data_IF_763421656912
#
_entry.id   IF_763421656912
#
_cell.length_a   1.000
_cell.length_b   1.000
_cell.length_c   1.000
_cell.angle_alpha   90.00
_cell.angle_beta   90.00
_cell.angle_gamma   90.00
#
_symmetry.space_group_name_H-M   'P 1'
#
loop_
_entity.id
_entity.type
_entity.pdbx_description
1 polymer ?
#
# COMPACT_ATOMS: atom_id res chain seq x y z
N UNK A 1 -3.62 -20.01 84.61
CA UNK A 1 -3.92 -21.20 86.25
C UNK A 1 -5.21 -22.24 85.83
N UNK A 2 -5.02 -23.33 85.42
CA UNK A 2 -6.23 -24.17 85.42
C UNK A 2 -7.19 -23.83 84.09
N UNK A 3 -7.60 -24.63 82.78
CA UNK A 3 -7.61 -25.81 83.27
C UNK A 3 -8.18 -26.77 81.92
N UNK A 4 -8.36 -28.14 82.21
CA UNK A 4 -9.01 -29.39 81.71
C UNK A 4 -9.91 -29.12 80.01
N UNK A 5 -9.30 -29.95 79.04
CA UNK A 5 -9.59 -31.40 78.61
C UNK A 5 -11.11 -32.00 79.14
N UNK A 6 -11.84 -31.66 77.62
CA UNK A 6 -12.44 -32.90 77.32
C UNK A 6 -13.33 -32.23 76.38
N UNK A 7 -13.02 -33.08 74.92
CA UNK A 7 -13.85 -34.66 74.62
C UNK A 7 -14.73 -34.85 73.83
N UNK A 8 -14.35 -34.96 72.81
CA UNK A 8 -15.68 -36.31 71.40
C UNK A 8 -14.73 -36.27 70.08
N UNK A 9 -14.29 -37.32 69.92
CA UNK A 9 -14.98 -38.31 69.28
C UNK A 9 -14.04 -38.44 67.72
N UNK A 10 -13.72 -38.74 67.50
CA UNK A 10 -12.66 -40.24 67.27
C UNK A 10 -13.92 -40.85 65.68
N UNK A 11 -13.27 -41.23 64.62
CA UNK A 11 -12.97 -42.46 63.93
C UNK A 11 -12.24 -42.00 62.96
N UNK A 12 -10.74 -42.90 62.85
CA UNK A 12 -9.70 -43.37 62.16
C UNK A 12 -10.28 -45.04 61.55
N UNK A 13 -9.59 -44.58 59.88
CA UNK A 13 -9.98 -45.66 59.32
C UNK A 13 -8.99 -45.68 58.63
N UNK A 14 -7.59 -46.47 58.72
CA UNK A 14 -6.61 -46.74 57.58
C UNK A 14 -7.03 -47.66 56.84
N UNK A 15 -7.14 -47.24 55.18
CA UNK A 15 -7.07 -48.18 54.36
C UNK A 15 -5.30 -48.70 53.48
N UNK A 16 -4.82 -49.67 53.68
CA UNK A 16 -3.57 -50.00 53.00
C UNK A 16 -3.59 -50.11 51.18
N UNK A 17 -2.24 -49.88 50.70
CA UNK A 17 -2.10 -50.23 49.49
C UNK A 17 -2.56 -51.14 48.88
N UNK A 18 -3.00 -51.19 47.26
CA UNK A 18 -3.27 -52.46 46.29
C UNK A 18 -2.27 -52.11 44.76
N UNK A 19 -1.34 -52.47 44.67
CA UNK A 19 -0.36 -52.47 43.33
C UNK A 19 -1.47 -52.53 42.25
N UNK A 20 -1.48 -52.17 41.48
CA UNK A 20 -2.60 -52.40 39.89
C UNK A 20 -1.17 -52.12 38.46
N UNK A 21 -0.92 -53.05 38.10
CA UNK A 21 -0.12 -52.94 37.12
C UNK A 21 -1.18 -52.07 36.12
N UNK A 22 0.00 -51.15 35.53
CA UNK A 22 -0.58 -50.19 34.18
C UNK A 22 -0.34 -50.22 32.83
N UNK A 23 -0.76 -51.41 32.04
CA UNK A 23 -0.61 -51.11 30.79
C UNK A 23 -0.52 -50.24 30.08
N UNK A 24 0.77 -49.25 29.63
CA UNK A 24 0.82 -48.54 28.81
C UNK A 24 0.89 -48.49 27.16
N UNK A 25 -0.98 -48.42 26.78
CA UNK A 25 -1.11 -47.96 25.68
C UNK A 25 -0.16 -46.77 25.09
N UNK A 26 1.29 -46.99 24.10
CA UNK A 26 1.20 -46.25 23.12
C UNK A 26 0.80 -45.89 22.44
N UNK A 27 0.49 -44.51 22.02
CA UNK A 27 -0.48 -43.30 21.00
C UNK A 27 0.69 -43.31 20.12
N UNK A 28 1.36 -44.36 19.10
CA UNK A 28 1.97 -43.55 18.21
C UNK A 28 1.20 -42.91 17.45
N UNK A 29 1.29 -41.62 17.69
CA UNK A 29 0.80 -39.89 16.88
C UNK A 29 1.54 -40.17 15.71
N UNK A 30 1.41 -41.14 14.77
CA UNK A 30 1.73 -41.03 13.36
C UNK A 30 2.13 -39.53 13.15
N UNK A 31 3.16 -38.93 12.75
CA UNK A 31 2.89 -37.74 12.22
C UNK A 31 2.76 -37.48 10.59
N UNK A 32 1.63 -37.09 9.99
CA UNK A 32 1.69 -37.55 8.91
C UNK A 32 2.47 -36.73 8.18
N UNK A 33 3.38 -37.45 7.88
CA UNK A 33 4.58 -36.96 7.13
C UNK A 33 3.79 -36.28 5.77
N UNK A 34 4.22 -34.70 5.86
CA UNK A 34 2.99 -34.03 4.80
C UNK A 34 4.27 -34.48 3.39
N UNK A 35 4.50 -34.79 2.67
CA UNK A 35 5.11 -34.93 1.48
C UNK A 35 4.57 -33.52 1.20
N UNK A 36 6.10 -33.85 0.54
CA UNK A 36 6.74 -31.95 0.23
C UNK A 36 5.89 -31.57 -1.23
N UNK A 37 5.03 -30.33 -1.35
CA UNK A 37 4.44 -30.42 -2.94
C UNK A 37 4.87 -30.36 -3.77
N UNK A 38 4.90 -30.89 -5.06
CA UNK A 38 5.08 -31.00 -6.33
C UNK A 38 5.65 -30.09 -7.03
N UNK A 39 6.28 -30.20 -7.88
CA UNK A 39 6.95 -29.20 -8.85
C UNK A 39 5.87 -29.46 -9.78
N UNK A 40 5.02 -28.55 -10.88
CA UNK A 40 4.08 -28.32 -11.89
C UNK A 40 4.72 -27.45 -12.41
N UNK A 41 4.68 -27.81 -13.58
CA UNK A 41 5.46 -26.87 -14.75
C UNK A 41 4.39 -26.75 -16.58
N UNK A 42 3.79 -25.85 -16.48
CA UNK A 42 3.32 -25.77 -17.57
C UNK A 42 3.90 -26.18 -18.92
N UNK A 43 3.22 -27.20 -19.68
CA UNK A 43 3.75 -27.49 -20.35
C UNK A 43 3.11 -27.43 -21.85
N UNK A 44 1.47 -26.99 -21.74
CA UNK A 44 0.70 -27.13 -22.86
C UNK A 44 0.70 -25.43 -23.67
N UNK A 45 0.36 -25.67 -24.74
CA UNK A 45 0.17 -23.97 -25.05
C UNK A 45 -1.13 -23.28 -24.16
N UNK A 46 -1.50 -21.70 -24.67
CA UNK A 46 -2.86 -21.43 -24.11
C UNK A 46 -3.69 -22.44 -23.80
N UNK A 47 -4.55 -22.24 -22.08
CA UNK A 47 -4.96 -23.37 -22.12
C UNK A 47 -5.86 -23.05 -20.65
N UNK A 48 -6.58 -23.98 -19.88
CA UNK A 48 -6.67 -23.97 -18.71
C UNK A 48 -6.36 -24.92 -17.73
N UNK A 49 -6.40 -24.53 -16.40
CA UNK A 49 -5.75 -24.57 -15.35
C UNK A 49 -6.30 -25.91 -14.74
N UNK A 50 -7.37 -26.29 -15.46
CA UNK A 50 -8.35 -27.47 -14.59
C UNK A 50 -7.79 -28.58 -15.30
N UNK A 51 -7.27 -28.62 -16.61
CA UNK A 51 -6.55 -29.92 -17.32
C UNK A 51 -5.02 -30.34 -17.27
N UNK A 52 -5.31 -31.29 -16.47
CA UNK A 52 -4.13 -31.87 -15.95
C UNK A 52 -2.83 -31.99 -16.94
N UNK A 53 -3.01 -32.57 -18.42
CA UNK A 53 -2.20 -32.35 -19.47
C UNK A 53 -1.72 -31.20 -19.75
N UNK A 54 -1.66 -30.02 -19.30
CA UNK A 54 -1.28 -28.86 -19.67
C UNK A 54 -0.36 -28.51 -18.39
N UNK A 55 0.01 -29.37 -17.93
CA UNK A 55 0.96 -29.59 -15.90
C UNK A 55 1.61 -30.43 -16.72
N UNK A 56 1.81 -31.10 -17.25
CA UNK A 56 2.01 -32.62 -17.38
C UNK A 56 1.94 -33.90 -17.13
N UNK A 57 0.76 -33.73 -16.41
CA UNK A 57 0.22 -34.81 -15.59
C UNK A 57 -1.11 -34.63 -14.52
N UNK A 58 -0.77 -34.62 -13.80
CA UNK A 58 -2.37 -33.00 -12.62
C UNK A 58 -1.96 -32.16 -12.65
N UNK A 59 -3.10 -31.31 -12.41
CA UNK A 59 -2.97 -29.95 -11.90
C UNK A 59 -2.58 -29.57 -10.75
N UNK A 60 -1.84 -28.44 -10.78
CA UNK A 60 -1.60 -28.09 -8.98
C UNK A 60 -2.79 -27.63 -7.91
N UNK A 61 -2.43 -28.41 -6.77
CA UNK A 61 -3.07 -28.00 -5.61
C UNK A 61 -2.52 -26.90 -4.87
N UNK A 62 -3.48 -26.93 -3.30
CA UNK A 62 -2.66 -25.75 -2.64
C UNK A 62 -1.64 -26.01 -1.64
N UNK A 63 -0.78 -27.50 -1.86
CA UNK A 63 0.71 -27.79 -1.48
C UNK A 63 1.56 -27.79 -2.94
N UNK A 64 1.27 -27.83 -4.25
CA UNK A 64 2.03 -27.46 -5.32
C UNK A 64 2.54 -26.30 -5.45
N UNK A 65 3.81 -26.20 -6.19
CA UNK A 65 4.61 -24.88 -7.04
C UNK A 65 4.17 -25.13 -8.04
N UNK A 66 4.28 -24.29 -8.87
CA UNK A 66 2.92 -24.19 -10.40
C UNK A 66 4.35 -23.12 -11.35
N UNK A 67 4.82 -23.87 -12.13
CA UNK A 67 5.69 -22.27 -12.67
C UNK A 67 5.09 -22.78 -14.19
N UNK A 68 5.26 -21.41 -14.80
CA UNK A 68 4.95 -21.11 -15.98
C UNK A 68 6.02 -20.22 -17.13
N UNK A 69 6.63 -21.12 -17.94
CA UNK A 69 7.73 -20.73 -18.40
C UNK A 69 7.98 -20.94 -20.15
N UNK A 70 6.69 -20.62 -20.29
CA UNK A 70 6.08 -21.65 -21.83
C UNK A 70 5.83 -20.19 -22.84
N UNK A 71 5.44 -18.94 -22.18
CA UNK A 71 4.67 -18.24 -23.04
C UNK A 71 3.30 -17.68 -22.83
N UNK A 72 2.59 -18.64 -22.14
CA UNK A 72 1.63 -19.22 -22.82
C UNK A 72 0.57 -18.70 -21.57
N UNK A 73 -1.26 -18.42 -22.53
CA UNK A 73 -1.46 -17.99 -21.19
C UNK A 73 -2.50 -19.07 -20.58
N UNK A 74 -2.69 -18.84 -19.41
CA UNK A 74 -3.19 -20.10 -17.99
C UNK A 74 -4.51 -19.11 -18.12
N UNK A 75 -5.44 -19.89 -18.37
CA UNK A 75 -7.15 -19.42 -17.85
C UNK A 75 -7.59 -20.52 -16.71
N UNK A 76 -7.88 -19.78 -15.63
CA UNK A 76 -8.65 -20.06 -14.93
C UNK A 76 -10.11 -19.75 -15.06
N UNK A 77 -10.72 -20.55 -14.79
CA UNK A 77 -12.48 -20.82 -15.07
C UNK A 77 -13.34 -21.70 -14.57
N UNK A 78 -12.70 -22.09 -13.31
CA UNK A 78 -13.59 -22.62 -12.16
C UNK A 78 -12.91 -22.02 -10.94
N UNK A 79 -14.12 -22.25 -10.34
CA UNK A 79 -13.74 -21.74 -8.42
C UNK A 79 -12.78 -22.81 -7.66
N UNK A 80 -12.15 -22.05 -6.91
CA UNK A 80 -11.50 -23.26 -6.01
C UNK A 80 -10.00 -23.42 -6.42
N UNK A 81 -9.56 -23.09 -7.74
CA UNK A 81 -8.15 -23.69 -7.78
C UNK A 81 -7.48 -23.02 -7.13
N UNK A 82 -6.17 -23.90 -6.60
CA UNK A 82 -4.95 -23.47 -5.93
C UNK A 82 -3.85 -24.48 -6.06
N UNK A 83 -2.56 -23.05 -5.86
CA UNK A 83 -0.87 -23.63 -5.50
C UNK A 83 -0.58 -23.23 -4.45
N UNK A 84 0.07 -23.75 -3.49
CA UNK A 84 1.24 -22.80 -3.30
C UNK A 84 2.34 -21.84 -3.37
N UNK A 85 2.44 -22.01 -4.77
CA UNK A 85 3.40 -21.22 -4.88
C UNK A 85 2.98 -20.73 -6.58
N UNK A 86 3.04 -19.54 -7.21
CA UNK A 86 2.52 -19.58 -8.64
C UNK A 86 3.28 -18.45 -9.30
N UNK A 87 4.22 -18.98 -10.37
CA UNK A 87 5.60 -18.15 -10.80
C UNK A 87 5.60 -18.33 -12.30
N UNK A 88 5.59 -17.21 -12.98
CA UNK A 88 6.02 -16.74 -14.23
C UNK A 88 7.50 -16.54 -14.85
N UNK A 89 7.85 -17.06 -15.36
CA UNK A 89 9.15 -17.38 -15.57
C UNK A 89 10.22 -17.45 -14.60
N UNK A 90 10.33 -18.27 -13.98
CA UNK A 90 11.59 -18.73 -13.45
C UNK A 90 12.77 -19.17 -13.83
N UNK A 91 12.48 -19.90 -14.93
CA UNK A 91 13.48 -20.89 -15.52
C UNK A 91 13.62 -20.51 -17.06
N UNK A 92 12.78 -19.48 -17.41
CA UNK A 92 12.51 -18.88 -18.80
C UNK A 92 11.96 -17.58 -19.05
N UNK A 93 12.29 -16.77 -19.77
CA UNK A 93 11.97 -15.62 -19.85
C UNK A 93 10.72 -15.54 -20.48
N UNK A 94 10.60 -16.75 -21.28
CA UNK A 94 8.73 -17.21 -21.41
C UNK A 94 7.77 -16.50 -20.56
N UNK A 95 7.67 -15.94 -19.72
CA UNK A 95 7.05 -15.77 -18.30
C UNK A 95 5.48 -16.07 -18.89
N UNK A 96 4.42 -15.77 -19.88
CA UNK A 96 3.23 -15.64 -20.37
C UNK A 96 2.16 -15.31 -19.75
N UNK A 97 0.93 -15.48 -19.42
CA UNK A 97 0.02 -15.18 -18.80
C UNK A 97 -1.30 -15.72 -17.84
N UNK A 98 -2.11 -14.63 -16.83
CA UNK A 98 -2.59 -15.55 -15.89
C UNK A 98 -3.80 -14.61 -16.40
N UNK A 99 -5.09 -15.26 -16.45
CA UNK A 99 -6.51 -14.88 -16.63
C UNK A 99 -7.35 -15.98 -15.99
N UNK A 100 -8.49 -14.73 -15.04
CA UNK A 100 -8.98 -15.78 -14.49
C UNK A 100 -10.13 -15.06 -15.07
N UNK A 101 -11.28 -16.12 -14.89
CA UNK A 101 -11.90 -15.66 -16.05
C UNK A 101 -13.68 -15.42 -14.54
N UNK A 102 -14.09 -14.52 -15.39
CA UNK A 102 -15.60 -14.32 -14.84
C UNK A 102 -16.14 -15.22 -13.53
N UNK A 103 -16.42 -14.89 -12.64
CA UNK A 103 -17.16 -16.31 -12.05
C UNK A 103 -16.00 -17.44 -11.17
N UNK A 104 -14.87 -17.51 -11.95
CA UNK A 104 -13.78 -18.45 -11.12
C UNK A 104 -12.78 -17.58 -10.08
N UNK A 105 -12.04 -18.63 -9.40
CA UNK A 105 -11.20 -18.36 -8.49
C UNK A 105 -9.83 -19.01 -8.56
N UNK A 106 -8.97 -18.68 -7.53
CA UNK A 106 -7.57 -18.67 -7.74
C UNK A 106 -6.88 -18.73 -6.46
N UNK A 107 -6.73 -19.10 -5.43
CA UNK A 107 -5.77 -18.98 -4.78
C UNK A 107 -4.57 -19.73 -3.92
N UNK A 108 -3.61 -18.69 -4.73
CA UNK A 108 -1.96 -19.14 -3.84
C UNK A 108 -1.61 -18.64 -3.05
N UNK A 109 -0.50 -19.24 -2.40
CA UNK A 109 1.01 -18.52 -1.45
C UNK A 109 1.39 -17.69 -2.05
N UNK A 110 2.35 -18.11 -2.76
CA UNK A 110 2.50 -16.51 -3.30
C UNK A 110 2.30 -16.64 -5.07
N UNK A 111 2.48 -15.16 -5.58
CA UNK A 111 2.07 -14.84 -6.60
C UNK A 111 3.49 -14.05 -7.44
N UNK A 112 4.28 -14.56 -8.43
CA UNK A 112 5.43 -14.13 -8.79
C UNK A 112 5.21 -13.90 -10.15
N UNK A 113 5.03 -12.54 -10.69
CA UNK A 113 5.13 -12.05 -12.43
C UNK A 113 6.46 -11.46 -12.83
N UNK A 114 6.75 -12.45 -13.68
CA UNK A 114 8.30 -11.96 -14.39
C UNK A 114 9.32 -12.18 -13.18
N UNK A 115 9.80 -13.36 -13.29
CA UNK A 115 10.52 -13.60 -12.17
C UNK A 115 12.24 -13.50 -12.28
N UNK A 116 12.34 -13.58 -14.03
CA UNK A 116 13.59 -13.30 -14.58
C UNK A 116 13.52 -11.91 -15.79
N UNK A 117 14.80 -11.60 -15.67
CA UNK A 117 14.96 -10.58 -16.47
C UNK A 117 14.43 -10.62 -17.77
N UNK A 118 14.16 -9.61 -18.70
CA UNK A 118 13.39 -9.96 -20.16
C UNK A 118 11.77 -10.59 -20.05
N UNK A 119 11.86 -11.07 -18.99
CA UNK A 119 10.21 -11.86 -19.16
C UNK A 119 9.46 -10.74 -18.55
N UNK A 120 8.12 -10.80 -19.73
CA UNK A 120 7.10 -10.27 -19.63
C UNK A 120 6.04 -11.18 -19.45
N UNK A 121 5.34 -10.87 -18.06
CA UNK A 121 3.81 -11.66 -18.05
C UNK A 121 3.03 -10.61 -17.97
N UNK A 122 1.74 -11.16 -17.94
CA UNK A 122 -0.08 -10.36 -17.92
C UNK A 122 -0.38 -10.72 -16.86
N UNK A 123 -1.51 -10.36 -15.90
CA UNK A 123 -2.57 -10.47 -15.31
C UNK A 123 -3.93 -10.03 -15.76
N UNK A 124 -4.81 -10.76 -16.06
CA UNK A 124 -6.15 -10.13 -16.62
C UNK A 124 -7.26 -10.83 -15.51
N UNK A 125 -7.78 -9.87 -14.85
CA UNK A 125 -8.51 -10.24 -13.73
C UNK A 125 -10.35 -10.04 -13.76
N UNK A 126 -11.10 -10.50 -14.47
CA UNK A 126 -12.01 -10.13 -14.74
C UNK A 126 -13.63 -10.09 -13.82
N UNK A 127 -14.31 -8.67 -14.15
CA UNK A 127 -15.60 -8.62 -13.60
C UNK A 127 -16.26 -10.08 -12.46
N UNK A 128 -16.32 -10.08 -10.99
CA UNK A 128 -16.18 -10.70 -10.31
C UNK A 128 -15.55 -12.26 -9.80
N UNK A 129 -14.48 -12.09 -10.91
CA UNK A 129 -13.38 -13.09 -10.51
C UNK A 129 -12.35 -12.76 -9.10
N UNK A 130 -11.90 -13.99 -8.71
CA UNK A 130 -11.47 -13.56 -7.45
C UNK A 130 -10.17 -14.34 -7.37
N UNK A 131 -9.02 -13.58 -6.89
CA UNK A 131 -7.48 -13.99 -6.70
C UNK A 131 -7.21 -13.32 -5.56
N UNK A 132 -6.95 -14.86 -4.43
CA UNK A 132 -6.59 -14.48 -3.27
C UNK A 132 -4.78 -14.86 -3.16
N UNK A 133 -4.04 -14.42 -2.63
CA UNK A 133 -2.48 -14.50 -2.45
C UNK A 133 -1.91 -14.01 -1.02
N UNK A 134 -1.04 -14.82 -0.46
CA UNK A 134 -0.44 -14.93 0.36
C UNK A 134 0.70 -13.73 0.40
N UNK A 135 1.43 -13.29 -0.40
CA UNK A 135 1.81 -12.04 -1.08
C UNK A 135 2.17 -12.08 -2.38
N UNK A 136 1.88 -10.98 -3.08
CA UNK A 136 1.95 -10.77 -4.69
C UNK A 136 2.98 -10.00 -5.12
N UNK A 137 4.03 -10.56 -6.28
CA UNK A 137 4.87 -9.39 -7.04
C UNK A 137 4.47 -9.55 -8.47
N UNK A 138 4.47 -8.45 -8.90
CA UNK A 138 3.76 -8.13 -10.15
C UNK A 138 5.12 -7.12 -10.71
N UNK A 139 6.09 -7.64 -11.39
CA UNK A 139 6.95 -7.01 -12.03
C UNK A 139 8.25 -7.40 -10.97
N UNK A 140 8.86 -8.71 -11.21
CA UNK A 140 9.71 -8.99 -10.23
C UNK A 140 11.53 -8.65 -10.68
N UNK A 141 11.79 -9.32 -11.41
CA UNK A 141 12.67 -8.89 -12.10
C UNK A 141 12.83 -8.59 -13.64
N UNK A 142 11.48 -8.81 -14.68
CA UNK A 142 10.96 -8.64 -15.11
C UNK A 142 10.09 -7.59 -15.63
N UNK A 143 9.15 -7.32 -16.68
CA UNK A 143 8.14 -6.54 -16.49
C UNK A 143 6.90 -7.71 -16.80
N UNK A 144 5.52 -6.94 -15.96
CA UNK A 144 4.50 -7.49 -16.08
C UNK A 144 3.26 -6.30 -16.01
N UNK A 145 2.30 -6.16 -16.61
CA UNK A 145 1.33 -5.90 -16.44
C UNK A 145 -0.23 -6.65 -15.34
N UNK A 146 -1.42 -5.82 -14.45
CA UNK A 146 -2.58 -6.57 -14.29
C UNK A 146 -3.52 -5.29 -14.63
N UNK A 147 -4.60 -6.33 -15.42
CA UNK A 147 -5.88 -5.24 -15.60
C UNK A 147 -6.86 -5.67 -14.57
N UNK A 148 -7.33 -5.05 -13.88
CA UNK A 148 -8.00 -5.92 -12.29
C UNK A 148 -9.31 -4.98 -12.33
N UNK A 149 -10.41 -5.86 -12.64
CA UNK A 149 -11.92 -5.81 -12.86
C UNK A 149 -12.64 -6.60 -11.47
N UNK A 150 -12.06 -7.77 -10.75
CA UNK A 150 -12.60 -8.56 -10.25
C UNK A 150 -11.99 -8.15 -8.74
N UNK A 151 -11.86 -9.00 -7.65
CA UNK A 151 -11.44 -9.30 -6.58
C UNK A 151 -10.00 -9.79 -6.21
N UNK A 152 -9.35 -8.80 -5.79
CA UNK A 152 -7.72 -9.53 -5.87
C UNK A 152 -7.48 -9.16 -4.04
N UNK A 153 -7.32 -10.35 -3.43
CA UNK A 153 -6.95 -10.20 -1.92
C UNK A 153 -5.42 -10.28 -1.87
N UNK A 154 -4.42 -9.59 -1.19
CA UNK A 154 -3.02 -9.66 -0.93
C UNK A 154 -2.79 -9.97 1.01
N UNK A 155 -2.72 -11.19 1.51
CA UNK A 155 -2.75 -11.52 2.49
C UNK A 155 -1.73 -10.78 3.31
N UNK A 156 -0.62 -10.63 2.53
CA UNK A 156 0.59 -9.81 2.86
C UNK A 156 1.07 -8.35 1.95
N UNK A 157 1.82 -8.31 1.61
CA UNK A 157 2.25 -7.47 0.67
C UNK A 157 2.09 -7.76 -0.49
N UNK A 158 1.89 -6.56 -0.79
CA UNK A 158 1.87 -6.60 -2.89
C UNK A 158 3.05 -5.33 -3.16
N UNK A 159 3.65 -5.74 -4.12
CA UNK A 159 4.98 -5.33 -4.73
C UNK A 159 4.37 -5.09 -6.27
N UNK A 160 4.96 -3.63 -6.95
CA UNK A 160 4.67 -3.52 -7.77
C UNK A 160 6.08 -2.83 -8.41
N UNK A 161 6.87 -3.97 -9.36
CA UNK A 161 8.18 -3.59 -9.30
C UNK A 161 9.49 -3.73 -8.64
N UNK A 162 9.48 -5.08 -8.43
CA UNK A 162 10.47 -5.29 -7.02
C UNK A 162 11.62 -4.71 -7.42
N UNK A 163 12.35 -5.46 -9.02
CA UNK A 163 13.68 -4.91 -9.59
C UNK A 163 13.02 -4.57 -10.91
N UNK A 164 12.24 -5.15 -11.66
CA UNK A 164 11.38 -4.92 -12.67
C UNK A 164 11.20 -3.96 -12.96
N UNK A 165 10.29 -3.88 -13.84
CA UNK A 165 8.56 -3.33 -13.80
C UNK A 165 7.02 -3.81 -13.49
N UNK A 166 6.56 -2.91 -12.60
CA UNK A 166 4.92 -3.76 -12.53
C UNK A 166 4.18 -2.51 -12.76
N UNK A 167 2.93 -2.64 -13.56
CA UNK A 167 2.27 -1.76 -13.97
C UNK A 167 0.39 -2.48 -13.69
N UNK A 168 -0.07 -1.47 -12.81
CA UNK A 168 -1.52 -2.15 -12.25
C UNK A 168 -2.52 -1.25 -12.76
N UNK A 169 -3.59 -1.29 -13.54
CA UNK A 169 -4.75 -0.80 -13.67
C UNK A 169 -6.05 -1.83 -13.20
N UNK A 170 -6.63 -0.66 -12.50
CA UNK A 170 -7.95 -0.74 -11.74
C UNK A 170 -9.17 -0.17 -12.30
N UNK A 171 -9.88 -0.65 -12.92
CA UNK A 171 -11.35 -0.11 -13.44
C UNK A 171 -12.39 -0.42 -12.73
N UNK A 172 -12.14 -1.12 -11.93
CA UNK A 172 -13.45 -1.63 -11.21
C UNK A 172 -12.77 -2.63 -9.72
N UNK A 173 -13.54 -3.24 -9.12
CA UNK A 173 -13.68 -4.43 -8.01
C UNK A 173 -12.79 -3.70 -7.25
N UNK A 174 -12.09 -4.51 -6.04
CA UNK A 174 -11.66 -4.54 -4.97
C UNK A 174 -10.07 -5.16 -5.20
N UNK A 175 -9.27 -4.31 -4.58
CA UNK A 175 -8.07 -4.90 -4.06
C UNK A 175 -7.76 -4.49 -2.66
N UNK A 176 -7.48 -5.93 -1.45
CA UNK A 176 -7.08 -5.48 -0.50
C UNK A 176 -5.56 -5.86 -0.45
N UNK A 177 -4.85 -5.23 0.58
CA UNK A 177 -3.29 -5.99 0.81
C UNK A 177 -3.20 -5.53 2.48
N UNK A 178 -2.86 -6.76 3.21
CA UNK A 178 -2.82 -7.32 3.82
C UNK A 178 -1.55 -6.68 4.51
N UNK A 179 -0.59 -6.38 4.18
CA UNK A 179 0.64 -5.79 4.48
C UNK A 179 0.78 -4.91 4.19
N UNK A 180 2.34 -4.36 3.10
CA UNK A 180 2.22 -3.02 2.52
C UNK A 180 2.29 -2.97 1.02
N UNK A 181 1.54 -2.03 -0.04
CA UNK A 181 1.87 -1.90 -0.85
C UNK A 181 3.21 -0.83 -1.31
N UNK A 182 4.03 -1.55 -1.86
CA UNK A 182 5.12 -0.86 -2.37
C UNK A 182 5.41 -1.32 -4.02
N UNK A 183 5.74 0.07 -4.54
CA UNK A 183 5.93 0.47 -5.89
C UNK A 183 7.15 1.00 -6.27
N UNK A 184 8.48 0.41 -6.86
CA UNK A 184 9.34 0.67 -7.27
C UNK A 184 10.74 0.22 -6.16
N UNK A 185 10.62 -0.67 -5.68
CA UNK A 185 10.89 -1.27 -4.52
C UNK A 185 12.36 -1.07 -4.08
N UNK A 186 13.28 -2.15 -5.42
CA UNK A 186 15.02 -2.37 -5.21
C UNK A 186 15.25 -1.72 -6.73
N UNK A 187 16.66 -0.83 -6.12
CA UNK A 187 17.35 -0.49 -7.37
C UNK A 187 16.78 0.17 -8.11
N UNK A 188 17.32 1.46 -8.93
CA UNK A 188 17.00 3.00 -9.77
C UNK A 188 16.65 2.44 -10.51
N UNK A 189 16.49 0.87 -11.18
CA UNK A 189 16.07 1.00 -12.09
C UNK A 189 14.06 0.31 -12.22
N UNK A 190 14.17 -0.39 -10.81
CA UNK A 190 12.55 -0.68 -10.39
C UNK A 190 11.44 0.63 -10.93
N UNK A 191 10.60 -0.26 -11.27
CA UNK A 191 9.36 0.79 -12.07
C UNK A 191 8.11 0.55 -11.24
N UNK A 192 7.35 0.72 -10.52
CA UNK A 192 5.93 0.51 -9.90
C UNK A 192 5.10 1.64 -10.20
N UNK A 193 3.87 0.88 -10.97
CA UNK A 193 2.83 2.12 -11.32
C UNK A 193 1.61 1.40 -11.10
N UNK A 194 0.92 2.25 -10.17
CA UNK A 194 -0.27 1.61 -9.92
C UNK A 194 -1.69 2.70 -10.82
N UNK A 195 -2.60 2.45 -11.55
CA UNK A 195 -3.79 3.32 -12.01
C UNK A 195 -5.09 2.99 -11.12
N UNK A 196 -5.67 3.86 -10.20
CA UNK A 196 -6.97 3.59 -9.67
C UNK A 196 -8.01 3.99 -10.12
N UNK A 197 -8.33 4.03 -11.40
CA UNK A 197 -9.34 4.20 -12.04
C UNK A 197 -10.51 4.80 -11.89
N UNK A 198 -10.78 3.01 -10.77
CA UNK A 198 -12.03 3.26 -10.67
C UNK A 198 -12.19 1.87 -9.42
N UNK A 199 -13.08 1.43 -9.06
CA UNK A 199 -13.19 0.57 -7.52
C UNK A 199 -12.54 0.81 -6.14
N UNK A 200 -12.30 0.26 -5.11
CA UNK A 200 -11.42 0.04 -4.41
C UNK A 200 -10.27 -0.70 -4.16
N UNK A 201 -8.95 0.32 -3.22
CA UNK A 201 -7.70 -0.01 -3.02
C UNK A 201 -7.89 -0.01 -1.61
N UNK A 202 -7.64 -0.93 -0.81
CA UNK A 202 -7.71 -1.11 1.01
C UNK A 202 -6.51 -1.84 1.25
N UNK A 203 -5.60 -0.65 2.03
CA UNK A 203 -4.48 -1.37 2.97
C UNK A 203 -5.11 -1.79 4.42
N UNK A 204 -4.51 -2.95 4.94
CA UNK A 204 -4.87 -2.91 6.31
C UNK A 204 -4.05 -2.13 7.16
N UNK A 205 -5.07 -1.80 8.22
CA UNK A 205 -4.05 -1.14 9.45
C UNK A 205 -2.99 -1.85 10.26
N UNK A 206 -2.61 -1.21 11.17
CA UNK A 206 -1.21 -2.08 12.01
C UNK A 206 0.31 -1.59 11.64
N UNK A 207 0.59 -0.52 11.20
CA UNK A 207 1.58 0.24 10.87
C UNK A 207 1.81 -0.34 9.67
N UNK A 208 0.99 -0.71 8.43
CA UNK A 208 1.25 -0.62 7.04
C UNK A 208 1.36 0.55 6.27
N UNK A 209 2.03 0.18 4.95
CA UNK A 209 2.31 1.74 4.08
C UNK A 209 2.14 1.78 2.99
N UNK A 210 1.81 3.06 2.14
CA UNK A 210 1.93 2.93 0.92
C UNK A 210 3.21 3.62 0.25
N UNK A 211 4.06 2.90 -0.22
CA UNK A 211 5.38 3.09 -0.18
C UNK A 211 5.45 3.13 -2.02
N UNK A 212 5.70 4.41 -2.27
CA UNK A 212 5.76 4.95 -3.75
C UNK A 212 7.14 5.37 -4.36
N UNK A 213 7.81 4.90 -4.04
CA UNK A 213 9.30 4.51 -4.87
C UNK A 213 10.66 4.24 -3.66
N UNK A 214 10.12 3.05 -3.23
CA UNK A 214 11.45 2.76 -2.43
C UNK A 214 13.16 3.39 -2.52
N UNK A 215 13.79 2.48 -3.38
CA UNK A 215 14.94 2.48 -3.80
C UNK A 215 14.65 3.28 -5.40
N UNK A 216 13.38 2.26 -6.15
CA UNK A 216 13.12 2.86 -7.95
C UNK A 216 12.14 4.05 -7.86
N UNK A 217 11.08 3.91 -8.57
CA UNK A 217 10.54 5.12 -9.71
C UNK A 217 8.94 4.33 -9.03
N UNK A 218 8.41 4.97 -8.40
CA UNK A 218 7.01 4.51 -7.51
C UNK A 218 6.08 5.70 -8.00
N UNK A 219 4.58 4.89 -8.59
CA UNK A 219 3.52 5.98 -9.17
C UNK A 219 2.33 5.69 -8.74
N UNK A 220 1.59 6.31 -7.84
CA UNK A 220 0.00 6.16 -7.76
C UNK A 220 -0.30 6.93 -8.43
N UNK A 221 -1.28 6.75 -9.39
CA UNK A 221 -2.47 7.25 -10.35
C UNK A 221 -3.37 7.19 -9.67
N UNK A 222 -4.23 8.52 -8.87
CA UNK A 222 -5.55 8.05 -8.84
C UNK A 222 -6.99 8.75 -9.50
N UNK A 223 -7.04 7.66 -10.50
CA UNK A 223 -8.38 8.78 -11.52
C UNK A 223 -7.96 9.15 -12.60
N UNK A 224 -8.60 9.73 -13.57
CA UNK A 224 -8.41 9.99 -15.09
C UNK A 224 -9.31 10.71 -15.63
N UNK A 225 -9.34 11.73 -16.50
CA UNK A 225 -10.29 12.47 -16.72
C UNK A 225 -11.60 11.74 -16.63
N UNK A 226 -12.32 10.79 -16.83
CA UNK A 226 -13.38 9.54 -16.30
C UNK A 226 -13.80 9.73 -15.07
N UNK A 227 -12.74 8.86 -14.20
CA UNK A 227 -13.54 8.37 -13.42
C UNK A 227 -12.19 8.19 -12.08
N UNK A 228 -12.50 7.86 -10.73
CA UNK A 228 -11.57 7.65 -9.91
C UNK A 228 -11.99 6.59 -9.22
N UNK A 229 -10.74 5.33 -8.75
CA UNK A 229 -11.17 4.91 -7.23
C UNK A 229 -11.31 5.46 -6.52
N UNK A 230 -10.92 4.22 -5.20
CA UNK A 230 -11.17 4.70 -4.01
C UNK A 230 -10.42 4.51 -3.14
N UNK A 231 -9.00 5.01 -2.67
CA UNK A 231 -7.93 4.81 -1.57
C UNK A 231 -8.45 4.58 -0.03
N UNK A 232 -8.07 3.55 0.55
CA UNK A 232 -8.78 3.62 2.25
C UNK A 232 -8.00 2.31 2.89
N UNK A 233 -8.09 2.29 4.04
CA UNK A 233 -7.73 1.29 4.63
C UNK A 233 -8.93 0.92 5.60
N UNK A 234 -8.29 -0.70 6.18
CA UNK A 234 -9.05 -1.76 6.97
C UNK A 234 -8.45 -2.47 8.19
N UNK A 235 -9.16 -2.52 8.77
CA UNK A 235 -9.13 -2.94 10.34
C UNK A 235 -8.39 -2.44 11.63
N UNK A 236 -7.26 -2.56 12.39
CA UNK A 236 -7.55 -2.12 13.55
C UNK A 236 -5.92 -1.68 14.07
N UNK A 237 -5.36 -1.59 14.70
CA UNK A 237 -4.46 -0.50 14.97
C UNK A 237 -3.95 0.77 14.58
N UNK A 238 -2.46 0.68 14.46
CA UNK A 238 -2.21 2.46 13.66
C UNK A 238 -2.90 2.66 12.38
N UNK A 239 -3.08 3.76 12.17
CA UNK A 239 -3.55 4.31 10.50
C UNK A 239 -2.40 3.55 9.19
N UNK A 240 -2.88 3.24 8.28
CA UNK A 240 -1.86 3.37 7.25
C UNK A 240 -0.92 4.52 6.77
N UNK A 241 0.24 4.38 6.84
CA UNK A 241 1.28 5.61 6.16
C UNK A 241 1.01 5.83 5.05
N UNK A 242 1.79 6.99 4.59
CA UNK A 242 1.50 7.26 3.29
C UNK A 242 3.01 8.09 2.92
N UNK A 243 3.84 7.40 2.26
CA UNK A 243 5.65 7.55 2.14
C UNK A 243 6.05 7.90 0.69
N UNK A 244 5.90 8.89 0.20
CA UNK A 244 6.57 9.20 -0.83
C UNK A 244 7.93 9.54 -1.50
N UNK A 245 8.81 9.09 -1.99
CA UNK A 245 9.94 9.11 -2.29
C UNK A 245 11.20 8.52 -1.42
N UNK A 246 10.50 7.59 -0.78
CA UNK A 246 11.27 7.48 0.48
C UNK A 246 13.09 6.41 0.17
N UNK A 247 13.70 6.83 1.26
CA UNK A 247 14.87 5.68 1.10
C UNK A 247 14.64 4.51 2.33
N UNK A 248 14.68 3.20 1.89
CA UNK A 248 14.61 2.27 2.67
C UNK A 248 16.00 1.65 2.92
N UNK A 249 16.98 1.67 3.44
CA UNK A 249 18.07 0.83 3.24
C UNK A 249 17.56 -0.65 4.22
N UNK A 250 17.38 -1.32 3.18
CA UNK A 250 17.47 -3.02 3.44
C UNK A 250 18.93 -3.68 3.63
N UNK A 251 19.94 -2.85 4.10
CA UNK A 251 21.32 -3.68 4.63
C UNK A 251 22.06 -3.78 3.41
N UNK A 252 21.49 -3.20 1.58
CA UNK A 252 22.61 -3.00 0.70
C UNK A 252 23.95 -2.33 0.73
N UNK A 253 23.57 -1.38 1.24
CA UNK A 253 24.37 -0.38 1.28
C UNK A 253 24.08 0.74 0.02
N UNK A 254 22.93 0.78 -0.40
CA UNK A 254 22.03 1.27 -1.76
C UNK A 254 22.24 2.76 -0.51
N UNK A 255 22.15 3.76 -1.55
CA UNK A 255 22.61 5.54 -1.17
C UNK A 255 21.32 5.60 -2.02
N UNK A 256 20.89 5.21 -2.87
CA UNK A 256 19.83 5.69 -4.01
C UNK A 256 18.35 6.38 -3.37
N UNK A 257 18.29 7.52 -3.18
CA UNK A 257 16.67 7.67 -2.88
C UNK A 257 15.55 7.32 -4.19
N UNK A 258 14.64 6.72 -3.83
CA UNK A 258 13.81 6.50 -5.02
C UNK A 258 13.23 7.49 -5.23
N UNK A 259 11.97 7.64 -6.41
CA UNK A 259 11.28 8.82 -6.95
C UNK A 259 9.80 8.52 -6.61
N UNK A 260 9.13 9.29 -5.65
CA UNK A 260 7.75 8.59 -5.52
C UNK A 260 7.02 10.05 -6.46
N UNK A 261 5.49 9.72 -7.14
CA UNK A 261 4.16 10.11 -7.12
C UNK A 261 2.92 9.72 -6.86
N UNK A 262 2.46 10.30 -5.93
CA UNK A 262 1.02 10.50 -6.18
C UNK A 262 0.26 11.57 -6.76
N UNK A 263 -0.68 11.27 -7.68
CA UNK A 263 -1.46 12.76 -8.97
C UNK A 263 -2.51 11.55 -8.98
N UNK A 264 -3.46 12.67 -8.90
CA UNK A 264 -4.60 12.63 -9.19
C UNK A 264 -5.74 13.54 -8.46
N UNK A 265 -7.07 13.16 -8.03
CA UNK A 265 -8.01 13.49 -7.48
C UNK A 265 -8.72 12.67 -6.47
N UNK A 266 -9.93 13.21 -5.49
CA UNK A 266 -10.52 12.19 -4.55
C UNK A 266 -9.85 12.70 -3.35
N UNK A 267 -10.69 11.77 -2.22
CA UNK A 267 -10.43 11.28 -1.29
C UNK A 267 -9.41 10.36 -0.64
N UNK A 268 -8.08 10.72 -0.23
CA UNK A 268 -7.24 9.40 -0.14
C UNK A 268 -7.51 8.88 1.50
N UNK A 269 -8.33 8.28 1.99
CA UNK A 269 -8.91 7.63 2.86
C UNK A 269 -8.40 6.66 4.31
N UNK A 270 -6.40 7.71 4.12
CA UNK A 270 -5.66 7.07 4.71
C UNK A 270 -5.46 7.89 6.36
N UNK A 271 -5.25 6.92 7.33
CA UNK A 271 -4.90 8.40 8.83
C UNK A 271 -3.32 8.16 9.69
N UNK A 272 -2.68 7.61 8.57
CA UNK A 272 -1.32 7.36 9.12
C UNK A 272 -0.41 9.06 8.75
N UNK A 273 0.97 8.76 8.62
CA UNK A 273 1.88 9.72 8.37
C UNK A 273 1.96 10.02 7.10
N UNK A 274 1.91 11.09 6.78
CA UNK A 274 2.41 11.60 5.11
C UNK A 274 3.87 11.68 5.16
N UNK A 275 4.53 11.05 4.77
CA UNK A 275 6.28 11.19 4.60
C UNK A 275 6.42 11.42 3.63
N UNK A 276 7.03 12.61 2.84
CA UNK A 276 7.43 13.27 1.82
C UNK A 276 8.56 13.37 1.91
N UNK A 277 9.27 12.69 1.21
CA UNK A 277 11.32 12.55 1.30
C UNK A 277 11.13 13.09 -0.37
N UNK A 278 12.09 12.05 -0.94
CA UNK A 278 12.32 12.33 -2.52
C UNK A 278 11.25 12.45 -3.42
N UNK A 279 9.95 12.91 -3.26
CA UNK A 279 8.87 12.70 -3.75
C UNK A 279 7.97 14.08 -3.94
N UNK A 280 6.87 14.03 -5.09
CA UNK A 280 6.01 15.13 -5.09
C UNK A 280 5.01 14.57 -4.89
N UNK A 281 3.55 15.36 -4.68
CA UNK A 281 2.01 14.64 -4.58
C UNK A 281 1.43 16.36 -5.76
N UNK A 282 0.84 15.20 -6.56
CA UNK A 282 0.44 16.41 -7.51
C UNK A 282 -1.49 16.06 -7.39
N UNK A 283 -1.72 17.29 -7.04
CA UNK A 283 -3.81 17.60 -7.19
C UNK A 283 -3.66 18.01 -9.06
N UNK A 284 -4.02 16.68 -9.65
CA UNK A 284 -4.34 16.84 -10.95
C UNK A 284 -5.88 16.84 -11.30
N UNK A 285 -6.68 17.76 -11.62
CA UNK A 285 -8.39 18.04 -11.71
C UNK A 285 -8.74 17.22 -13.08
N UNK A 286 -7.53 16.95 -14.05
CA UNK A 286 -7.90 16.01 -15.64
C UNK A 286 -8.56 17.31 -16.28
N UNK A 287 -8.62 18.35 -15.40
CA UNK A 287 -9.42 19.71 -16.71
C UNK A 287 -10.97 19.80 -16.20
N UNK A 288 -11.29 19.44 -15.13
CA UNK A 288 -12.16 19.64 -14.19
C UNK A 288 -11.50 20.35 -12.66
N UNK A 289 -12.70 21.37 -12.28
CA UNK A 289 -12.33 21.58 -10.85
C UNK A 289 -12.15 20.40 -10.08
N UNK A 290 -11.46 19.45 -9.55
CA UNK A 290 -11.27 18.47 -8.14
C UNK A 290 -10.05 18.57 -7.15
N UNK A 291 -10.72 18.16 -6.48
CA UNK A 291 -9.93 18.05 -5.08
C UNK A 291 -8.89 16.69 -5.11
N UNK A 292 -7.79 16.81 -4.58
CA UNK A 292 -6.83 15.53 -4.11
C UNK A 292 -7.22 16.01 -2.57
N UNK A 293 -7.63 15.45 -1.61
CA UNK A 293 -7.99 15.49 -0.62
C UNK A 293 -6.90 14.39 0.39
N UNK A 294 -6.25 15.17 1.39
CA UNK A 294 -5.27 14.07 2.27
C UNK A 294 -5.29 14.28 3.69
N UNK A 295 -6.48 15.01 3.67
CA UNK A 295 -7.04 15.82 5.15
C UNK A 295 -7.12 14.97 6.02
N UNK A 296 -7.18 13.71 5.91
CA UNK A 296 -7.54 12.67 6.88
C UNK A 296 -6.42 12.42 7.25
N UNK A 297 -4.85 12.45 7.00
CA UNK A 297 -3.44 11.81 7.58
C UNK A 297 -3.58 12.53 8.43
N UNK A 298 -2.55 12.22 9.66
CA UNK A 298 -2.36 12.89 10.95
C UNK A 298 -1.45 13.77 10.89
N UNK A 299 -0.15 13.72 10.28
CA UNK A 299 0.72 14.54 10.26
C UNK A 299 1.47 14.81 8.79
N UNK A 300 2.16 15.82 8.41
CA UNK A 300 3.27 15.42 7.49
C UNK A 300 4.33 15.43 7.98
N UNK A 301 5.64 15.03 7.39
CA UNK A 301 7.25 14.50 7.96
C UNK A 301 7.65 14.50 6.88
N UNK A 302 8.99 14.92 6.94
CA UNK A 302 9.79 15.05 5.73
C UNK A 302 11.44 14.99 6.45
N UNK A 303 12.18 14.51 6.07
CA UNK A 303 13.43 14.13 6.59
C UNK A 303 14.45 14.42 5.82
N UNK A 304 14.35 14.66 4.29
CA UNK A 304 15.08 14.94 3.30
C UNK A 304 14.93 16.46 3.04
N UNK A 305 16.11 17.10 2.93
CA UNK A 305 15.98 18.46 2.45
C UNK A 305 16.37 19.14 1.23
N UNK A 306 15.39 19.64 0.61
CA UNK A 306 15.67 20.58 -1.06
C UNK A 306 17.06 20.67 -1.52
N UNK A 307 17.59 20.37 -1.73
CA UNK A 307 18.76 21.63 -3.04
C UNK A 307 18.09 22.05 -3.80
N UNK A 308 18.93 23.50 -4.12
CA UNK A 308 18.32 24.46 -5.38
C UNK A 308 18.33 23.61 -6.44
N UNK A 309 17.08 23.69 -6.90
CA UNK A 309 16.52 22.86 -8.32
C UNK A 309 15.68 21.67 -8.04
N UNK A 310 15.58 20.96 -6.98
CA UNK A 310 15.21 20.06 -6.25
C UNK A 310 13.50 20.14 -6.84
N UNK A 311 12.57 19.01 -6.84
CA UNK A 311 11.41 19.29 -6.89
C UNK A 311 10.12 18.82 -6.10
N UNK A 312 11.08 18.17 -5.16
CA UNK A 312 10.08 17.95 -3.86
C UNK A 312 9.04 18.51 -3.41
N UNK A 313 7.54 18.32 -3.36
CA UNK A 313 6.89 18.92 -2.99
C UNK A 313 5.20 18.83 -3.53
N UNK A 314 5.23 20.03 -3.47
CA UNK A 314 3.35 19.75 -3.84
C UNK A 314 3.18 20.36 -4.77
N UNK A 315 2.08 19.72 -5.59
CA UNK A 315 1.51 20.83 -6.73
C UNK A 315 -0.27 20.60 -7.17
N UNK A 316 -0.29 21.81 -7.87
CA UNK A 316 -2.02 21.23 -8.69
C UNK A 316 -2.10 21.86 -9.63
N UNK A 317 -2.78 21.30 -10.63
CA UNK A 317 -2.50 21.42 -12.14
C UNK A 317 -3.98 21.08 -12.71
N UNK A 318 -4.08 21.47 -13.90
CA UNK A 318 -5.39 21.08 -14.73
C UNK A 318 -6.32 21.16 -14.18
N UNK A 319 -6.45 22.39 -13.15
CA UNK A 319 -8.24 23.03 -11.99
C UNK A 319 -7.64 22.18 -11.02
N UNK A 320 -7.22 21.31 -10.78
CA UNK A 320 -6.76 20.53 -9.17
C UNK A 320 -6.46 21.68 -8.28
N UNK A 321 -7.05 20.99 -7.07
CA UNK A 321 -6.86 21.57 -5.90
C UNK A 321 -6.54 20.37 -4.77
N UNK A 322 -5.30 20.98 -4.28
CA UNK A 322 -4.62 19.85 -3.16
C UNK A 322 -5.12 20.10 -1.59
N UNK A 323 -5.67 19.26 -0.97
CA UNK A 323 -6.22 19.53 0.40
C UNK A 323 -5.34 18.58 1.18
N UNK A 324 -4.23 19.29 2.68
CA UNK A 324 -3.27 18.64 3.51
C UNK A 324 -4.15 18.75 4.90
N UNK A 325 -3.56 17.61 5.45
CA UNK A 325 -3.89 18.10 6.74
C UNK A 325 -3.96 18.98 7.33
N UNK A 326 -5.16 19.38 8.42
CA UNK A 326 -5.31 20.80 9.13
C UNK A 326 -3.77 21.18 10.45
N UNK A 327 -3.87 22.22 10.31
CA UNK A 327 -2.47 22.77 11.26
C UNK A 327 -3.20 22.71 12.44
N UNK A 328 -3.39 22.54 13.94
CA UNK A 328 -3.41 22.86 14.95
C UNK A 328 -2.61 24.17 15.76
N UNK A 329 -3.49 25.41 15.61
CA UNK A 329 -2.78 26.46 16.20
C UNK A 329 -3.64 26.64 17.95
N UNK A 330 -2.19 27.27 18.82
CA UNK A 330 -2.42 28.05 19.95
C UNK A 330 -2.42 29.25 20.18
N UNK A 331 -3.30 29.02 21.19
CA UNK A 331 -3.01 30.68 21.89
C UNK A 331 -1.63 31.33 21.82
N UNK A 332 -1.36 32.60 21.56
CA UNK A 332 -0.09 33.54 22.00
C UNK A 332 0.41 33.45 20.65
N UNK A 333 1.55 33.58 20.81
CA UNK A 333 2.55 33.95 19.52
C UNK A 333 3.46 32.64 19.38
N UNK A 334 3.10 31.70 17.94
CA UNK A 334 3.85 30.81 17.22
C UNK A 334 4.10 30.38 15.96
N UNK A 335 4.87 29.93 15.55
CA UNK A 335 4.84 29.49 14.08
C UNK A 335 4.27 28.30 13.93
N UNK A 336 3.93 28.26 12.72
CA UNK A 336 3.25 26.98 11.87
C UNK A 336 3.67 26.48 10.10
N UNK A 337 3.70 25.60 10.17
CA UNK A 337 4.14 25.37 9.01
C UNK A 337 3.15 24.61 8.07
N UNK A 338 2.63 24.66 6.94
CA UNK A 338 1.75 23.47 6.10
C UNK A 338 2.36 23.06 4.85
N UNK A 339 2.29 21.73 4.32
CA UNK A 339 3.48 21.14 3.72
C UNK A 339 4.63 20.76 4.10
N UNK A 340 5.04 20.97 4.99
CA UNK A 340 6.18 20.78 6.16
C UNK A 340 6.14 20.17 7.35
N UNK A 341 7.15 19.54 7.43
CA UNK A 341 7.28 19.07 9.20
C UNK A 341 6.69 19.73 10.28
N UNK A 342 6.23 19.91 11.31
CA UNK A 342 6.12 21.23 11.84
C UNK A 342 7.48 21.29 12.98
N UNK A 343 8.44 20.76 13.06
CA UNK A 343 9.61 20.62 13.95
C UNK A 343 10.53 21.63 12.84
N UNK A 344 10.66 21.88 11.46
CA UNK A 344 11.22 22.08 10.88
C UNK A 344 11.54 24.08 10.79
N UNK A 345 12.49 24.59 11.33
CA UNK A 345 12.16 26.65 10.89
C UNK A 345 12.91 26.60 9.55
N UNK A 346 13.13 26.46 8.33
CA UNK A 346 13.58 26.50 7.70
C UNK A 346 12.96 26.05 6.15
N UNK A 347 12.08 26.12 6.20
CA UNK A 347 10.74 25.16 4.83
C UNK A 347 11.51 25.38 3.77
N UNK A 348 11.39 23.91 2.93
CA UNK A 348 12.24 23.36 1.41
C UNK A 348 11.55 23.29 0.23
N UNK A 349 10.27 22.28 1.02
CA UNK A 349 9.50 21.79 0.07
C UNK A 349 8.71 22.82 -0.84
N UNK A 350 8.66 22.35 -2.21
CA UNK A 350 7.96 23.06 -2.78
C UNK A 350 6.90 23.46 -2.82
N UNK A 351 6.10 24.34 -3.33
CA UNK A 351 4.98 25.14 -2.82
C UNK A 351 4.45 24.86 -1.17
N UNK A 352 5.50 24.74 -0.26
CA UNK A 352 5.13 24.85 1.19
C UNK A 352 4.86 26.12 1.86
N UNK A 353 4.38 26.45 3.14
CA UNK A 353 4.56 28.19 3.41
C UNK A 353 4.87 27.66 5.04
N UNK A 354 5.12 29.01 5.52
CA UNK A 354 5.22 28.80 7.31
C UNK A 354 4.41 30.10 7.67
N UNK A 355 3.74 30.14 8.64
CA UNK A 355 3.07 31.15 8.60
C UNK A 355 3.56 31.32 10.58
N UNK A 356 4.14 32.66 10.97
CA UNK A 356 4.03 33.04 12.31
C UNK A 356 2.86 34.22 12.77
N UNK A 357 2.41 33.51 13.40
CA UNK A 357 1.35 34.22 14.18
C UNK A 357 1.79 35.22 15.18
N UNK A 358 1.14 36.08 15.79
CA UNK A 358 1.28 36.88 16.50
C UNK A 358 0.07 37.30 17.60
N UNK A 359 0.01 36.82 18.69
CA UNK A 359 -0.84 37.30 19.81
C UNK A 359 -2.06 36.59 19.49
N UNK A 360 -2.44 35.12 19.15
CA UNK A 360 -3.61 34.86 18.61
C UNK A 360 -4.21 34.65 19.77
N UNK A 361 -5.59 35.04 19.55
CA UNK A 361 -6.54 35.09 20.77
C UNK A 361 -7.23 33.96 21.30
N UNK A 362 -7.08 32.78 20.67
CA UNK A 362 -6.75 31.74 21.27
C UNK A 362 -6.82 29.95 20.26
N UNK A 363 -6.86 29.28 20.78
CA UNK A 363 -6.89 27.78 19.90
C UNK A 363 -7.73 27.88 18.59
N UNK A 364 -6.99 27.26 17.83
CA UNK A 364 -7.83 27.23 16.40
C UNK A 364 -7.22 26.12 15.23
N UNK A 365 -7.81 25.76 13.87
CA UNK A 365 -7.54 24.88 13.24
C UNK A 365 -7.50 25.52 11.72
N UNK A 366 -6.25 25.87 11.42
CA UNK A 366 -5.72 26.60 10.02
C UNK A 366 -6.12 25.66 9.02
N UNK A 367 -6.63 25.67 8.09
CA UNK A 367 -6.48 24.94 7.02
C UNK A 367 -6.25 25.64 5.51
N UNK A 368 -5.43 24.79 4.93
CA UNK A 368 -5.21 25.40 3.64
C UNK A 368 -5.22 24.35 2.49
N UNK A 369 -5.20 24.64 1.13
CA UNK A 369 -5.22 24.49 0.14
C UNK A 369 -4.39 25.20 -1.30
N UNK A 370 -3.93 24.20 -1.96
CA UNK A 370 -2.66 24.65 -3.13
C UNK A 370 -3.81 24.38 -4.39
N UNK A 371 -4.31 25.51 -4.72
CA UNK A 371 -5.12 25.56 -6.04
C UNK A 371 -4.28 25.90 -7.16
N UNK A 372 -4.54 25.20 -8.44
CA UNK A 372 -4.01 25.36 -9.50
C UNK A 372 -4.30 26.50 -10.56
N UNK A 373 -3.85 27.35 -10.98
CA UNK A 373 -3.96 28.94 -11.41
C UNK A 373 -4.79 28.93 -12.38
N UNK A 374 -5.17 27.64 -13.40
CA UNK A 374 -6.36 28.01 -14.23
C UNK A 374 -7.90 26.94 -13.49
N UNK A 375 -7.64 27.30 -12.51
CA UNK A 375 -9.09 27.31 -12.02
C UNK A 375 -10.40 28.38 -12.42
N UNK A 376 -11.58 28.24 -12.79
CA UNK A 376 -12.54 29.00 -12.36
C UNK A 376 -12.79 29.86 -11.54
N UNK A 377 -12.38 29.58 -10.37
CA UNK A 377 -12.74 30.22 -8.87
C UNK A 377 -11.84 30.73 -8.64
N UNK A 378 -10.59 30.85 -9.22
CA UNK A 378 -9.53 32.12 -9.10
C UNK A 378 -9.86 33.52 -9.69
N UNK A 379 -10.00 34.73 -9.74
CA UNK A 379 -10.00 35.99 -10.20
C UNK A 379 -8.92 35.92 -11.30
N UNK A 380 -9.71 36.32 -12.54
CA UNK A 380 -9.23 36.63 -13.42
C UNK A 380 -8.03 37.90 -13.41
N UNK A 381 -7.23 37.76 -14.38
CA UNK A 381 -6.20 38.90 -14.29
C UNK A 381 -5.02 39.00 -13.22
N UNK A 382 -4.40 37.37 -12.45
CA UNK A 382 -3.39 37.55 -11.57
C UNK A 382 -1.84 38.05 -12.35
N UNK A 383 -1.15 39.07 -11.90
CA UNK A 383 -0.09 39.19 -12.63
C UNK A 383 0.96 38.49 -12.96
N UNK A 384 1.77 38.81 -13.93
CA UNK A 384 2.40 37.95 -14.14
C UNK A 384 2.51 36.56 -14.18
N UNK A 385 3.12 35.52 -14.05
CA UNK A 385 3.09 34.11 -14.18
C UNK A 385 3.31 33.39 -12.92
N UNK A 386 1.57 33.11 -12.80
CA UNK A 386 1.42 32.42 -11.07
C UNK A 386 1.90 31.13 -11.00
N UNK A 387 2.64 31.03 -10.01
CA UNK A 387 3.28 29.38 -9.79
C UNK A 387 2.62 28.80 -8.88
N UNK A 388 1.82 29.35 -8.36
CA UNK A 388 1.11 28.78 -6.78
C UNK A 388 0.13 29.71 -6.26
N UNK A 389 -0.88 29.18 -6.09
CA UNK A 389 -2.23 29.92 -5.23
C UNK A 389 -2.42 29.48 -3.80
N UNK A 390 -2.39 29.81 -2.73
CA UNK A 390 -2.72 29.16 -1.42
C UNK A 390 -4.29 29.76 -1.25
N UNK A 391 -5.31 28.63 -0.99
CA UNK A 391 -6.24 29.06 -0.22
C UNK A 391 -6.16 28.78 1.10
N UNK A 392 -5.38 29.70 2.26
CA UNK A 392 -5.71 29.40 3.49
C UNK A 392 -6.81 30.53 4.91
N UNK A 393 -7.25 29.71 5.54
CA UNK A 393 -8.38 29.78 6.40
C UNK A 393 -7.84 29.61 7.74
N UNK A 394 -8.27 30.82 8.76
CA UNK A 394 -8.26 29.98 10.23
C UNK A 394 -9.51 30.84 10.99
N UNK A 395 -10.91 30.13 10.84
CA UNK A 395 -11.78 30.90 11.30
C UNK A 395 -11.74 31.02 12.73
N UNK A 396 -12.35 31.69 13.56
CA UNK A 396 -12.70 32.34 15.18
C UNK A 396 -11.14 32.32 15.31
N UNK A 397 -10.32 32.46 15.18
CA UNK A 397 -8.99 33.01 15.81
C UNK A 397 -8.71 34.79 15.08
N UNK A 398 -8.66 35.31 16.14
CA UNK A 398 -7.97 36.89 16.03
C UNK A 398 -6.39 36.70 16.21
N UNK A 399 -5.84 37.40 15.37
CA UNK A 399 -4.36 37.90 15.79
C UNK A 399 -3.96 39.15 15.40
N UNK A 400 -3.09 39.79 16.09
CA UNK A 400 -2.34 41.21 15.91
C UNK A 400 -1.82 41.26 14.62
N UNK A 401 -0.91 40.02 14.27
CA UNK A 401 -0.12 40.73 13.00
C UNK A 401 0.09 38.51 12.63
N UNK A 402 0.06 38.58 11.27
CA UNK A 402 1.07 37.39 10.41
C UNK A 402 2.11 37.65 9.63
N UNK A 403 3.07 37.37 9.68
CA UNK A 403 4.32 37.05 9.00
C UNK A 403 4.15 35.54 7.78
N UNK A 404 4.00 35.64 6.57
CA UNK A 404 4.03 34.81 5.79
C UNK A 404 5.54 33.97 4.96
N UNK A 405 5.93 33.25 5.09
CA UNK A 405 7.17 32.62 4.60
C UNK A 405 6.83 31.41 3.04
N UNK A 406 6.86 31.83 1.89
CA UNK A 406 6.92 30.97 0.79
C UNK A 406 7.66 30.08 0.34
N UNK A 407 7.77 29.22 -0.04
CA UNK A 407 8.59 28.16 -0.52
C UNK A 407 8.11 27.92 -2.14
N UNK A 408 8.78 28.21 -3.21
CA UNK A 408 8.02 28.33 -4.46
C UNK A 408 9.07 28.17 -5.41
#
# INVERSE_FOLDING_TARGET
MRGMFAKLEVQVMLIGRSVACLAAVAVLSVAAVHAPGAERNWVGGSGYWDVGANWGGSKPTSVDIAYVDTGATVTVRTVGEAAAELEFGYYDPAAGSLVVAAGASLSVGNLTLASSSGSLSHLDLAPTASLAVGFGNIGSYGDATAAISGTFNSSGSLILGLKGSGVVTQTAGAVSVGGDLSLGNIGAAALGEYRLRGGTLLVSRGGNAVNLGVEGQGRLILGDAIAAGVIGQSGSGAGVNLNVGQFIDYGGGSTALGTGELRGYGVVGLTGQLDLQYGRVVADGFGLARTLDLGGLGSIVNGYENVPGEPSGWYAMAKGRLLLPSVAVAAGSHSYNWGESQADAAIDLVNSFRIALNSATGPGLMTASLLSTDRHDIAAGLPGTPIGVWEIALPGVSFSSAALTFRY
#
